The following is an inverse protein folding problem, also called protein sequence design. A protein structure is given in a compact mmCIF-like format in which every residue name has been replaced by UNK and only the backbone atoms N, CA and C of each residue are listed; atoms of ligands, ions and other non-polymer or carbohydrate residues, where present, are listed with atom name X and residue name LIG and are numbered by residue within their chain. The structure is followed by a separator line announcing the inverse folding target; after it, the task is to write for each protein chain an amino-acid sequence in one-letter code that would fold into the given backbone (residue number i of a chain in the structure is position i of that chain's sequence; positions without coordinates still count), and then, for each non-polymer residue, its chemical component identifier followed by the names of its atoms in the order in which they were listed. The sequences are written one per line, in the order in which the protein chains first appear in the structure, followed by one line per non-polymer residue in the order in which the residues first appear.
data_IF_480696651963
#
_entry.id   IF_480696651963
#
_cell.length_a   1.000
_cell.length_b   1.000
_cell.length_c   1.000
_cell.angle_alpha   90.00
_cell.angle_beta   90.00
_cell.angle_gamma   90.00
#
_symmetry.space_group_name_H-M   'P 1'
#
loop_
_entity.id
_entity.type
_entity.pdbx_description
1 polymer ?
#
# COMPACT_ATOMS: atom_id res chain seq x y z
N UNK A 1 18.88 -15.29 9.06
CA UNK A 1 17.57 -13.67 8.79
C UNK A 1 16.54 -14.37 9.11
N UNK A 2 16.04 -14.01 10.14
CA UNK A 2 14.92 -14.11 11.47
C UNK A 2 13.44 -13.90 10.63
N UNK A 3 12.94 -14.61 11.26
CA UNK A 3 11.47 -14.78 10.51
C UNK A 3 10.35 -13.20 10.71
N UNK A 4 10.04 -13.01 9.41
CA UNK A 4 9.53 -11.51 9.13
C UNK A 4 8.40 -11.46 10.06
N UNK A 5 7.99 -11.21 10.90
CA UNK A 5 6.64 -10.83 11.46
C UNK A 5 5.98 -10.05 10.37
N UNK A 6 4.78 -10.58 10.30
CA UNK A 6 3.72 -9.51 9.22
C UNK A 6 3.13 -8.26 10.27
N UNK A 7 2.58 -8.49 11.35
CA UNK A 7 2.49 -7.53 12.03
C UNK A 7 3.34 -6.01 12.22
N UNK A 8 4.89 -6.90 12.58
CA UNK A 8 5.82 -5.54 13.32
C UNK A 8 6.16 -5.17 11.06
N UNK A 9 6.32 -5.99 10.33
CA UNK A 9 6.22 -5.13 8.77
C UNK A 9 5.29 -4.57 8.23
N UNK A 10 4.17 -4.75 9.01
CA UNK A 10 3.02 -3.47 8.52
C UNK A 10 2.82 -2.33 9.26
N UNK A 11 3.32 -2.36 10.55
CA UNK A 11 3.82 -1.01 11.27
C UNK A 11 4.99 -0.04 10.99
N UNK A 12 5.76 -0.96 10.61
CA UNK A 12 7.16 -0.24 9.95
C UNK A 12 6.75 0.25 9.00
N UNK A 13 6.05 -0.39 8.43
CA UNK A 13 5.37 0.29 6.68
C UNK A 13 4.19 1.55 6.59
N UNK A 14 3.65 1.49 7.69
CA UNK A 14 2.59 2.30 8.53
C UNK A 14 3.24 3.42 8.69
N UNK A 15 4.08 3.67 9.16
CA UNK A 15 5.30 4.78 10.84
C UNK A 15 5.99 5.39 9.45
N UNK A 16 6.52 4.57 8.21
CA UNK A 16 6.96 5.26 6.91
C UNK A 16 6.01 6.09 6.56
N UNK A 17 5.31 5.64 5.85
CA UNK A 17 3.88 5.96 4.92
C UNK A 17 3.44 7.61 5.74
N UNK A 18 2.92 7.39 7.11
CA UNK A 18 2.23 8.43 8.01
C UNK A 18 3.11 9.57 8.04
N UNK A 19 4.85 9.12 8.04
CA UNK A 19 5.95 10.30 8.31
C UNK A 19 6.27 11.01 7.11
N UNK A 20 5.60 10.54 6.09
CA UNK A 20 6.13 11.35 4.94
C UNK A 20 5.39 12.34 4.60
N UNK A 21 6.34 13.37 4.44
CA UNK A 21 6.28 14.79 3.89
C UNK A 21 4.84 14.84 2.48
N UNK A 22 5.17 14.25 1.54
CA UNK A 22 4.45 14.56 0.33
C UNK A 22 3.14 14.24 0.46
N UNK A 23 2.87 12.88 1.16
CA UNK A 23 1.59 12.31 1.18
C UNK A 23 0.97 12.77 2.20
N UNK A 24 1.85 13.91 3.54
CA UNK A 24 1.09 14.49 4.53
C UNK A 24 0.17 15.79 3.96
N UNK A 25 1.46 16.41 2.55
CA UNK A 25 0.95 17.70 2.31
C UNK A 25 0.15 17.80 1.52
N UNK A 26 -0.17 16.62 0.91
CA UNK A 26 -0.78 16.39 -0.77
C UNK A 26 -2.58 16.01 0.10
N UNK A 27 -2.02 15.46 1.46
CA UNK A 27 -3.87 15.30 1.90
C UNK A 27 -4.19 16.36 2.56
N UNK A 28 -3.52 17.59 3.38
CA UNK A 28 -3.66 18.58 4.33
C UNK A 28 -4.29 19.77 3.22
N UNK A 29 -3.53 19.79 1.70
CA UNK A 29 -3.98 20.81 0.99
C UNK A 29 -4.91 20.13 -0.03
N UNK A 30 -5.42 19.06 -0.49
CA UNK A 30 -6.89 18.46 -0.93
C UNK A 30 -8.04 18.56 -0.36
N UNK A 31 -7.68 17.79 1.05
CA UNK A 31 -8.51 17.50 1.74
C UNK A 31 -8.90 18.13 3.12
N UNK A 32 -8.13 18.86 3.48
CA UNK A 32 -7.75 19.28 4.71
C UNK A 32 -7.68 18.42 6.10
N UNK A 33 -7.18 17.34 5.91
CA UNK A 33 -7.18 15.85 6.49
C UNK A 33 -5.49 15.62 6.78
N UNK A 34 -5.36 14.72 7.75
CA UNK A 34 -4.08 13.37 8.03
C UNK A 34 -4.84 12.60 6.97
N UNK A 35 -3.83 11.64 6.51
CA UNK A 35 -3.74 10.61 5.90
C UNK A 35 -4.62 9.43 7.30
N UNK A 36 -5.44 8.93 7.13
CA UNK A 36 -5.35 7.26 7.87
C UNK A 36 -4.85 6.23 7.84
N UNK A 37 -4.43 5.54 8.71
CA UNK A 37 -3.99 4.17 8.31
C UNK A 37 -4.25 3.27 9.13
N UNK A 38 -4.59 2.18 8.35
CA UNK A 38 -5.22 0.84 9.21
C UNK A 38 -4.30 -0.15 8.43
N UNK A 39 -4.12 -1.09 9.51
CA UNK A 39 -3.28 -2.65 9.17
C UNK A 39 -3.74 -3.51 9.85
N UNK A 40 -4.08 -4.29 8.59
CA UNK A 40 -4.74 -5.96 9.28
C UNK A 40 -5.74 -6.62 7.87
N UNK A 41 -6.06 -7.31 8.22
CA UNK A 41 -7.11 -8.08 7.34
C UNK A 41 -8.42 -7.52 7.75
N UNK A 42 -9.53 -7.13 6.25
CA UNK A 42 -10.57 -6.50 6.70
C UNK A 42 -11.27 -7.13 7.74
N UNK A 43 -12.02 -6.56 7.97
CA UNK A 43 -13.15 -6.94 9.33
C UNK A 43 -13.95 -5.43 9.27
N UNK A 44 -15.25 -5.73 9.81
CA UNK A 44 -16.42 -4.83 10.04
C UNK A 44 -15.80 -3.80 10.54
N UNK A 45 -15.07 -3.64 11.39
CA UNK A 45 -14.58 -2.40 12.15
C UNK A 45 -13.49 -1.85 11.47
N UNK A 46 -12.76 -3.04 10.64
CA UNK A 46 -11.33 -2.55 9.94
C UNK A 46 -11.43 -1.96 8.51
N UNK A 47 -12.31 -2.74 8.02
CA UNK A 47 -12.73 -2.21 6.53
C UNK A 47 -12.80 -0.71 6.66
N UNK A 48 -11.88 0.12 5.66
CA UNK A 48 -12.33 1.32 5.98
C UNK A 48 -13.51 1.96 4.90
N UNK A 49 -14.22 3.24 5.59
CA UNK A 49 -15.19 3.69 4.75
C UNK A 49 -15.13 4.92 4.36
N UNK A 50 -16.03 6.00 3.34
CA UNK A 50 -15.51 7.60 3.01
C UNK A 50 -15.38 7.90 4.29
N UNK A 51 -15.95 8.05 5.32
CA UNK A 51 -15.48 8.34 6.50
C UNK A 51 -13.91 8.68 6.65
N UNK A 52 -13.22 7.52 7.02
CA UNK A 52 -11.75 7.44 7.20
C UNK A 52 -11.12 8.50 5.88
N UNK A 53 -11.79 8.76 5.05
CA UNK A 53 -11.00 9.20 3.75
C UNK A 53 -10.44 11.02 4.06
N UNK A 54 -8.76 10.48 3.21
CA UNK A 54 -8.11 10.19 2.74
C UNK A 54 -7.12 9.11 3.65
N UNK A 55 -7.23 7.80 2.92
CA UNK A 55 -6.84 6.68 3.97
C UNK A 55 -5.88 5.98 3.15
N UNK A 56 -4.50 5.30 3.94
CA UNK A 56 -4.03 4.04 3.15
C UNK A 56 -4.21 2.55 4.34
N UNK A 57 -4.88 1.76 3.62
CA UNK A 57 -4.88 0.13 4.16
C UNK A 57 -4.68 -0.88 3.87
N UNK A 58 -3.65 -1.32 4.70
CA UNK A 58 -2.39 -2.72 4.48
C UNK A 58 -2.89 -3.72 5.01
N UNK A 59 -3.22 -4.70 4.02
CA UNK A 59 -3.92 -6.20 4.15
C UNK A 59 -3.36 -6.97 3.07
N UNK A 60 -3.68 -8.47 3.49
CA UNK A 60 -3.17 -9.22 2.55
C UNK A 60 -1.86 -9.52 2.71
N UNK A 61 -1.21 -9.56 3.42
CA UNK A 61 0.01 -9.80 4.10
C UNK A 61 0.47 -11.59 3.66
N UNK A 62 1.44 -11.74 2.73
CA UNK A 62 1.82 -12.92 2.40
C UNK A 62 3.47 -13.29 2.28
N UNK A 63 3.86 -14.28 2.38
CA UNK A 63 4.95 -14.78 2.83
C UNK A 63 5.25 -16.18 2.21
N UNK A 64 6.12 -16.86 1.40
CA UNK A 64 6.33 -18.07 0.86
C UNK A 64 8.15 -18.03 1.06
N UNK A 65 8.25 -18.69 1.82
CA UNK A 65 9.97 -19.01 2.64
C UNK A 65 10.11 -20.54 2.75
N UNK A 66 11.05 -21.13 2.51
CA UNK A 66 11.17 -22.76 3.26
C UNK A 66 12.35 -23.34 2.59
N UNK A 67 12.97 -23.93 3.47
CA UNK A 67 14.49 -24.88 2.64
C UNK A 67 14.99 -25.69 1.79
N UNK A 68 13.36 -26.05 0.76
CA UNK A 68 13.89 -26.55 -0.11
C UNK A 68 12.94 -25.79 -1.77
N UNK A 69 12.76 -23.99 -0.99
CA UNK A 69 12.57 -23.61 -2.18
C UNK A 69 14.09 -22.49 -2.60
N UNK A 70 14.24 -22.82 -4.28
CA UNK A 70 15.55 -22.51 -4.69
C UNK A 70 15.20 -20.84 -4.92
N UNK A 71 14.08 -20.29 -4.99
CA UNK A 71 14.11 -19.20 -5.38
C UNK A 71 14.07 -18.12 -3.96
N UNK A 72 14.22 -16.85 -3.62
CA UNK A 72 14.51 -15.93 -3.09
C UNK A 72 13.08 -16.04 -2.18
N UNK A 73 13.28 -16.05 -1.27
CA UNK A 73 12.38 -15.40 -0.12
C UNK A 73 11.04 -14.83 -1.03
N UNK A 74 9.75 -14.58 -1.03
CA UNK A 74 9.07 -13.41 -1.02
C UNK A 74 7.99 -12.97 -0.67
N UNK A 75 8.02 -11.77 0.33
CA UNK A 75 7.09 -11.43 1.37
C UNK A 75 6.03 -10.01 -0.17
N UNK A 76 4.71 -9.95 0.74
CA UNK A 76 4.07 -9.35 0.07
C UNK A 76 3.28 -8.78 0.52
N UNK A 77 2.65 -7.51 0.35
CA UNK A 77 1.09 -6.79 1.09
C UNK A 77 0.45 -6.10 0.34
N UNK A 78 -0.63 -5.56 0.55
CA UNK A 78 -1.43 -4.75 -0.61
C UNK A 78 -1.93 -3.48 0.13
N UNK A 79 -1.86 -2.14 -0.71
CA UNK A 79 -1.96 -1.19 0.02
C UNK A 79 -3.52 -0.53 -0.72
N UNK A 80 -4.34 -0.60 0.05
CA UNK A 80 -5.59 0.33 -0.64
C UNK A 80 -5.71 1.95 -0.31
N UNK A 81 -5.33 2.37 -1.31
CA UNK A 81 -5.35 3.92 -1.25
C UNK A 81 -6.87 4.55 -1.49
N UNK A 82 -7.47 5.05 -0.41
CA UNK A 82 -8.76 5.55 -0.67
C UNK A 82 -9.24 7.51 -0.50
N UNK A 83 -9.86 7.79 -1.13
CA UNK A 83 -10.34 8.89 -1.04
C UNK A 83 -11.76 10.00 -1.38
N UNK A 84 -12.36 10.97 -0.56
CA UNK A 84 -13.41 11.03 -0.58
C UNK A 84 -13.77 12.41 -2.22
N UNK A 85 -13.78 12.74 -2.85
CA UNK A 85 -14.07 13.13 -3.82
C UNK A 85 -15.41 12.98 -5.21
N UNK A 86 -15.87 13.69 -4.78
CA UNK A 86 -17.35 14.25 -6.14
C UNK A 86 -17.24 15.22 -7.16
N UNK A 87 -16.36 15.76 -7.52
CA UNK A 87 -16.44 16.92 -8.36
C UNK A 87 -15.47 16.23 -9.43
N UNK A 88 -15.96 16.74 -10.30
CA UNK A 88 -14.89 16.24 -11.82
C UNK A 88 -14.14 17.59 -12.27
N UNK A 89 -12.83 17.48 -12.66
CA UNK A 89 -11.29 17.96 -13.44
C UNK A 89 -11.80 18.43 -14.47
N UNK A 90 -11.53 19.38 -15.34
CA UNK A 90 -11.55 19.42 -16.71
C UNK A 90 -10.35 20.09 -17.34
N UNK A 91 -9.34 19.41 -18.47
CA UNK A 91 -7.83 19.45 -19.16
C UNK A 91 -8.57 20.92 -19.53
N UNK A 92 -7.68 22.04 -20.33
CA UNK A 92 -7.76 22.93 -20.75
C UNK A 92 -8.63 22.55 -22.27
N UNK A 93 -8.26 21.34 -23.14
CA UNK A 93 -8.76 20.94 -24.00
C UNK A 93 -10.31 20.23 -23.70
N UNK A 94 -10.33 20.61 -22.68
CA UNK A 94 -11.96 19.99 -22.83
C UNK A 94 -12.16 18.55 -22.19
N UNK A 95 -11.16 18.15 -21.92
CA UNK A 95 -10.98 16.42 -21.53
C UNK A 95 -11.29 16.67 -19.87
N UNK A 96 -12.69 15.81 -19.81
CA UNK A 96 -13.49 15.49 -18.19
C UNK A 96 -12.86 14.46 -18.00
N UNK A 97 -12.13 14.59 -16.56
CA UNK A 97 -11.29 13.56 -16.10
C UNK A 97 -12.60 13.11 -14.58
N UNK A 98 -13.06 11.83 -14.07
CA UNK A 98 -13.45 11.78 -12.60
C UNK A 98 -12.85 12.21 -11.74
N UNK A 99 -12.94 12.96 -10.85
CA UNK A 99 -12.20 13.69 -9.57
C UNK A 99 -11.51 13.05 -8.94
N UNK A 100 -12.60 11.84 -8.44
CA UNK A 100 -11.81 10.49 -7.87
C UNK A 100 -10.87 9.80 -7.99
N UNK A 101 -10.86 9.36 -9.64
CA UNK A 101 -10.03 8.67 -10.28
C UNK A 101 -8.39 9.39 -10.46
N UNK A 102 -8.32 10.87 -10.57
CA UNK A 102 -7.66 11.73 -10.51
C UNK A 102 -6.87 11.65 -8.88
N UNK A 103 -7.59 12.27 -8.15
CA UNK A 103 -7.03 12.04 -6.55
C UNK A 103 -6.70 10.42 -6.18
N UNK A 104 -7.49 9.65 -6.27
CA UNK A 104 -6.73 8.56 -5.58
C UNK A 104 -5.34 7.96 -6.52
N UNK A 105 -5.32 8.37 -8.31
CA UNK A 105 -4.13 8.19 -8.86
C UNK A 105 -2.75 8.87 -7.82
N UNK A 106 -3.22 10.16 -7.89
CA UNK A 106 -2.06 10.96 -7.53
C UNK A 106 -1.41 10.42 -5.83
N UNK A 107 -2.66 9.77 -4.69
CA UNK A 107 -2.16 9.23 -3.22
C UNK A 107 -1.52 7.80 -4.10
N UNK A 108 -1.91 7.24 -5.00
CA UNK A 108 -1.00 5.69 -5.01
C UNK A 108 0.44 6.26 -5.53
N UNK A 109 0.06 7.44 -6.21
CA UNK A 109 1.89 7.37 -6.78
C UNK A 109 2.62 8.51 -5.55
N UNK A 110 1.99 9.26 -4.97
CA UNK A 110 2.96 9.38 -3.45
C UNK A 110 3.29 8.34 -2.82
N UNK A 111 1.88 7.04 -1.82
CA UNK A 111 2.82 5.70 -1.48
C UNK A 111 3.63 4.97 -2.62
N UNK A 112 3.62 4.55 -3.85
CA UNK A 112 4.52 4.33 -4.55
C UNK A 112 6.01 5.16 -4.31
N UNK A 113 6.12 6.23 -4.43
CA UNK A 113 7.41 6.76 -4.55
C UNK A 113 8.15 6.82 -3.01
N UNK A 114 6.73 6.99 -2.01
CA UNK A 114 7.45 6.49 -0.59
C UNK A 114 8.18 5.49 -0.16
N UNK A 115 7.90 4.39 -1.05
CA UNK A 115 7.70 2.96 -0.75
C UNK A 115 9.11 2.68 -1.01
N UNK A 116 9.42 3.39 -2.39
CA UNK A 116 10.61 3.09 -3.06
C UNK A 116 11.98 4.02 -1.85
N UNK A 117 11.26 4.94 -1.51
CA UNK A 117 12.38 5.75 -0.84
C UNK A 117 12.79 5.07 0.45
N UNK A 118 12.01 4.23 0.81
CA UNK A 118 12.01 3.37 2.10
C UNK A 118 13.54 2.46 2.68
N UNK A 119 14.29 2.79 3.40
CA UNK A 119 15.83 2.23 3.53
C UNK A 119 16.21 2.00 4.95
N UNK A 120 15.22 2.02 6.07
CA UNK A 120 15.15 1.86 7.38
C UNK A 120 14.41 0.48 7.58
N UNK A 121 15.06 0.10 8.02
CA UNK A 121 14.76 -1.72 8.30
C UNK A 121 14.49 -2.51 7.13
N UNK A 122 14.03 -1.63 6.09
CA UNK A 122 13.60 -2.85 5.06
C UNK A 122 14.29 -2.07 3.57
N UNK A 123 14.33 -3.12 2.38
CA UNK A 123 14.51 -2.76 1.09
C UNK A 123 13.34 -2.47 0.38
N UNK A 124 13.59 -1.53 -0.43
CA UNK A 124 12.44 -1.05 -1.12
C UNK A 124 11.64 -2.17 -2.04
N UNK A 125 10.47 -2.40 -2.18
CA UNK A 125 9.82 -3.62 -2.89
C UNK A 125 10.59 -3.64 -4.49
N UNK A 126 10.53 -5.09 -4.82
CA UNK A 126 11.61 -5.24 -6.26
C UNK A 126 10.19 -5.36 -6.88
N UNK A 127 8.83 -5.42 -6.99
CA UNK A 127 7.93 -5.07 -7.80
C UNK A 127 6.48 -4.53 -7.31
N UNK A 128 6.00 -3.40 -7.71
CA UNK A 128 5.03 -2.50 -7.45
C UNK A 128 4.12 -2.77 -8.67
N UNK A 129 2.64 -3.00 -8.66
CA UNK A 129 1.84 -3.23 -9.23
C UNK A 129 0.21 -2.29 -8.81
N UNK A 130 0.37 -1.57 -9.81
CA UNK A 130 -1.40 -0.07 -9.04
C UNK A 130 -2.38 -0.65 -10.09
N UNK A 131 -3.25 -0.76 -9.36
CA UNK A 131 -4.67 -0.26 -10.22
C UNK A 131 -5.47 0.40 -9.26
N UNK A 132 -6.37 1.20 -10.26
CA UNK A 132 -7.61 1.70 -9.87
C UNK A 132 -8.71 1.09 -9.73
N UNK A 133 -9.25 1.02 -8.52
CA UNK A 133 -10.26 0.28 -8.67
C UNK A 133 -11.73 1.13 -8.80
N UNK A 134 -11.77 1.91 -8.77
CA UNK A 134 -13.09 3.02 -9.51
C UNK A 134 -13.80 3.55 -7.92
N UNK A 135 -14.81 3.88 -8.18
CA UNK A 135 -15.91 4.49 -7.20
C UNK A 135 -16.65 3.28 -6.64
N UNK A 136 -16.49 2.98 -4.73
CA UNK A 136 -16.71 1.94 -3.91
C UNK A 136 -18.03 1.88 -3.85
N UNK A 137 -18.70 2.83 -3.79
CA UNK A 137 -20.12 3.05 -3.60
C UNK A 137 -21.09 4.02 -4.96
N UNK A 138 -22.56 3.62 -4.91
CA UNK A 138 -22.99 4.11 -5.79
C UNK A 138 -23.33 6.13 -5.95
N UNK A 139 -22.87 6.22 -4.71
CA UNK A 139 -22.55 7.58 -4.73
C UNK A 139 -21.51 8.28 -5.75
N UNK A 140 -20.65 7.78 -5.49
CA UNK A 140 -19.40 7.66 -6.55
C UNK A 140 -18.70 9.05 -6.16
N UNK A 141 -18.37 9.24 -4.94
CA UNK A 141 -17.99 9.90 -3.86
C UNK A 141 -16.87 9.06 -2.90
N UNK A 142 -16.73 7.94 -2.90
CA UNK A 142 -15.72 7.03 -2.33
C UNK A 142 -14.93 6.61 -3.66
N UNK A 143 -14.23 6.76 -3.41
CA UNK A 143 -12.62 6.12 -4.32
C UNK A 143 -11.58 5.32 -3.92
N UNK A 144 -11.28 4.33 -4.48
CA UNK A 144 -9.97 3.62 -4.14
C UNK A 144 -9.78 2.97 -5.35
N UNK A 145 -8.51 2.71 -5.00
CA UNK A 145 -7.46 2.01 -5.59
C UNK A 145 -6.45 1.20 -4.71
N UNK A 146 -5.53 -0.23 -5.30
CA UNK A 146 -4.88 -1.39 -4.79
C UNK A 146 -3.37 -1.15 -5.46
N UNK A 147 -2.51 -1.16 -4.69
CA UNK A 147 -1.09 -1.53 -5.06
C UNK A 147 -0.48 -2.58 -4.39
N UNK A 148 -0.33 -3.47 -4.99
CA UNK A 148 0.45 -4.61 -4.22
C UNK A 148 1.75 -4.78 -4.57
N UNK A 149 2.87 -4.52 -3.69
CA UNK A 149 3.90 -4.99 -3.69
C UNK A 149 4.72 -6.02 -2.40
N UNK A 150 6.09 -6.21 -3.62
CA UNK A 150 6.40 -7.58 -3.50
C UNK A 150 8.24 -7.23 -3.31
N UNK A 151 8.47 -7.79 -2.04
CA UNK A 151 9.74 -8.28 -2.04
C UNK A 151 10.41 -9.63 -2.22
N UNK A 152 11.59 -9.43 -2.51
CA UNK A 152 12.57 -10.67 -2.75
C UNK A 152 13.68 -11.03 -2.04
N UNK A 153 14.06 -11.32 -1.27
CA UNK A 153 14.96 -11.69 0.16
C UNK A 153 15.69 -12.90 -0.31
N UNK A 154 16.80 -12.72 -0.52
CA UNK A 154 18.15 -14.00 -0.89
C UNK A 154 17.73 -14.25 0.39
N UNK A 155 17.74 -16.12 0.69
CA UNK A 155 17.96 -16.79 1.23
C UNK A 155 19.24 -17.48 1.46
N UNK A 156 19.98 -17.03 2.77
CA UNK A 156 21.17 -17.95 2.93
C UNK A 156 20.73 -19.20 3.93
N UNK A 157 21.29 -20.35 2.65
CA UNK A 157 20.50 -21.42 3.74
C UNK A 157 22.33 -21.72 4.64
N UNK A 158 21.96 -21.75 5.60
CA UNK A 158 23.18 -22.74 5.86
C UNK A 158 23.28 -24.04 5.63
N UNK A 159 24.60 -24.66 5.00
CA UNK A 159 24.27 -26.10 4.77
C UNK A 159 24.66 -26.69 5.71
N UNK A 160 23.78 -27.31 6.86
CA UNK A 160 23.68 -27.97 7.52
C UNK A 160 23.16 -29.62 6.79
N UNK A 161 23.92 -30.17 6.23
CA UNK A 161 23.91 -31.17 5.68
C UNK A 161 22.16 -32.24 6.26
N UNK A 162 21.16 -32.21 5.75
CA UNK A 162 19.77 -32.98 5.97
C UNK A 162 20.27 -34.67 6.49
N UNK A 163 21.11 -34.86 7.12
CA UNK A 163 21.20 -36.18 7.54
C UNK A 163 19.93 -36.87 8.13
N UNK A 164 19.02 -37.63 7.27
CA UNK A 164 18.36 -38.54 7.79
C UNK A 164 17.02 -38.55 7.80
N UNK A 165 15.65 -38.60 7.48
CA UNK A 165 14.71 -39.77 7.94
C UNK A 165 13.70 -40.58 6.06
#
# INVERSE_FOLDING_TARGET
MQNVNFVKMGVELAEHLKNDGDIKNFCQDTFGKDVSILVGDPTDRLLPTEEDAPYIFLWGFKKKEGTTIKDPAEYQCNFGCGVSEKDDSETDSGIVIAGGFERVSELMNLVQHSLFGFKEGCKPPDVVEADVMGALESTNTHWAGNITATWKVPQTLGMGEITDF
#
